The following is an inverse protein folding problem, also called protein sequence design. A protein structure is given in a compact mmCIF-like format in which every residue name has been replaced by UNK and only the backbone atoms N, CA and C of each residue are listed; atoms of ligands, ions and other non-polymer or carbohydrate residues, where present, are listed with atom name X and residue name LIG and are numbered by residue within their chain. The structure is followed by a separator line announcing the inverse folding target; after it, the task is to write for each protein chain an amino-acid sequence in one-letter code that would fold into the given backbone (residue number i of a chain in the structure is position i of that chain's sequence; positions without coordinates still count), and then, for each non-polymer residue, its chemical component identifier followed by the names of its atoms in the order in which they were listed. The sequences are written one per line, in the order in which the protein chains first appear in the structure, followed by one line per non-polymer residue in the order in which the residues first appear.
data_IF_655263851341
#
_entry.id   IF_655263851341
#
_cell.length_a   1.000
_cell.length_b   1.000
_cell.length_c   1.000
_cell.angle_alpha   90.00
_cell.angle_beta   90.00
_cell.angle_gamma   90.00
#
_symmetry.space_group_name_H-M   'P 1'
#
loop_
_entity.id
_entity.type
_entity.pdbx_description
1 polymer ?
#
# COMPACT_ATOMS: atom_id res chain seq x y z
N UNK A 1 2.73 -13.17 5.70
CA UNK A 1 3.43 -12.57 5.19
C UNK A 1 3.11 -11.36 5.58
N UNK A 2 3.75 -10.07 5.62
CA UNK A 2 3.90 -8.91 5.73
C UNK A 2 4.50 -8.25 4.17
N UNK A 3 4.19 -7.43 3.81
CA UNK A 3 4.82 -6.55 2.44
C UNK A 3 4.68 -5.27 2.95
N UNK A 4 5.73 -4.29 2.14
CA UNK A 4 5.33 -2.68 2.61
C UNK A 4 6.05 -2.52 0.43
N UNK A 5 5.07 -1.66 0.11
CA UNK A 5 5.57 -0.65 -1.07
C UNK A 5 5.38 0.38 -1.04
N UNK A 6 5.83 1.26 -1.56
CA UNK A 6 5.30 2.84 -2.52
C UNK A 6 4.22 3.06 -3.04
N UNK A 7 3.75 2.07 -3.68
CA UNK A 7 2.28 2.05 -4.29
C UNK A 7 1.49 0.68 -4.30
N UNK A 8 0.58 0.82 -4.15
CA UNK A 8 -0.39 -0.08 -4.11
C UNK A 8 -0.37 -1.03 -5.43
N UNK A 9 -0.26 -0.71 -6.54
CA UNK A 9 -0.23 -1.41 -7.83
C UNK A 9 0.83 -2.39 -6.98
N UNK A 10 2.10 -2.27 -6.88
CA UNK A 10 3.16 -3.19 -6.62
C UNK A 10 2.62 -4.49 -5.93
N UNK A 11 1.81 -4.15 -5.12
CA UNK A 11 1.63 -4.94 -4.03
C UNK A 11 -0.24 -6.19 -4.18
N UNK A 12 -0.10 -5.36 -5.47
CA UNK A 12 -1.75 -5.95 -5.92
C UNK A 12 -1.84 -7.30 -6.51
N UNK A 13 -0.68 -8.10 -6.67
CA UNK A 13 0.06 -9.47 -7.10
C UNK A 13 -0.23 -10.24 -5.57
N UNK A 14 0.45 -9.64 -4.79
CA UNK A 14 0.09 -10.51 -3.50
C UNK A 14 -1.06 -10.47 -2.43
N UNK A 15 -1.29 -9.20 -2.28
CA UNK A 15 -2.72 -8.75 -1.77
C UNK A 15 -3.22 -7.49 -2.32
N UNK A 16 -4.55 -7.56 -2.01
CA UNK A 16 -5.37 -6.40 -2.07
C UNK A 16 -5.65 -5.65 -0.95
N UNK A 17 -5.68 -6.14 0.45
CA UNK A 17 -5.55 -5.68 1.57
C UNK A 17 -3.84 -4.76 2.18
N UNK A 18 -4.25 -3.50 1.81
CA UNK A 18 -3.29 -2.32 2.65
C UNK A 18 -4.01 -1.61 3.41
N UNK A 19 -2.81 -0.88 4.14
CA UNK A 19 -2.69 0.25 5.14
C UNK A 19 -1.77 1.41 4.31
N UNK A 20 -2.56 2.63 3.88
CA UNK A 20 -2.06 3.45 3.58
C UNK A 20 -1.42 4.52 4.76
N UNK A 21 -0.11 4.10 4.75
CA UNK A 21 0.63 5.69 5.57
C UNK A 21 0.61 6.79 5.59
N UNK A 22 0.58 7.70 6.11
CA UNK A 22 0.27 8.92 6.01
C UNK A 22 1.64 10.12 6.26
N UNK A 23 1.76 11.37 6.34
CA UNK A 23 3.27 11.79 6.49
C UNK A 23 3.04 11.60 7.90
N UNK A 24 4.13 11.58 8.72
CA UNK A 24 4.69 11.61 10.07
C UNK A 24 4.03 10.22 10.73
N UNK A 25 3.65 9.33 9.73
CA UNK A 25 3.73 7.92 10.86
C UNK A 25 4.65 6.87 10.57
N UNK A 26 4.95 5.96 11.05
CA UNK A 26 5.72 4.78 11.33
C UNK A 26 5.11 3.42 11.61
N UNK A 27 5.24 2.64 10.73
CA UNK A 27 4.74 1.08 10.42
C UNK A 27 5.75 0.58 11.35
N UNK A 28 5.53 -0.26 12.29
CA UNK A 28 6.83 -1.07 13.22
C UNK A 28 6.06 -2.63 12.54
N UNK A 29 6.52 -3.34 11.82
CA UNK A 29 6.42 -4.06 10.91
C UNK A 29 7.19 -5.95 11.52
N UNK A 30 6.30 -6.84 12.04
CA UNK A 30 7.29 -8.07 12.44
C UNK A 30 6.84 -9.22 11.66
N UNK A 31 7.05 -10.65 11.78
CA UNK A 31 6.66 -11.67 11.24
C UNK A 31 4.93 -12.12 11.01
N UNK A 32 4.70 -11.49 12.52
CA UNK A 32 2.91 -11.81 12.78
C UNK A 32 2.09 -10.82 13.24
N UNK A 33 2.68 -9.38 13.08
CA UNK A 33 1.93 -8.55 13.55
C UNK A 33 2.19 -7.13 12.69
N UNK A 34 1.54 -6.31 12.93
CA UNK A 34 1.47 -4.67 11.75
C UNK A 34 1.12 -3.70 12.63
N UNK A 35 1.89 -3.02 13.60
CA UNK A 35 1.43 -1.93 13.75
C UNK A 35 2.00 -0.03 13.67
N UNK A 36 0.77 0.69 14.01
CA UNK A 36 1.28 1.79 12.91
C UNK A 36 1.09 3.24 14.56
N UNK A 37 2.86 4.16 14.70
CA UNK A 37 2.50 4.66 15.56
C UNK A 37 2.29 5.95 14.82
N UNK A 38 2.38 7.43 15.74
CA UNK A 38 3.25 9.05 15.01
C UNK A 38 4.41 8.97 15.49
N UNK A 39 4.95 9.79 15.15
CA UNK A 39 6.55 10.37 15.70
C UNK A 39 6.81 10.35 17.28
N UNK A 40 5.61 10.19 17.86
CA UNK A 40 5.82 10.50 19.27
C UNK A 40 5.45 8.81 20.41
N UNK A 41 5.53 7.82 18.92
CA UNK A 41 4.92 6.75 19.66
C UNK A 41 3.69 6.79 19.96
N UNK A 42 2.72 7.13 19.91
CA UNK A 42 1.32 7.34 19.72
C UNK A 42 0.57 6.13 18.70
N UNK A 43 0.16 4.97 19.75
CA UNK A 43 -0.56 4.02 17.94
C UNK A 43 -1.50 4.42 17.27
N UNK A 44 -1.42 5.01 16.51
CA UNK A 44 -2.87 5.01 15.67
C UNK A 44 -3.38 3.31 14.94
N UNK A 45 -4.64 3.78 15.31
CA UNK A 45 -5.56 2.74 14.51
C UNK A 45 -5.85 3.34 13.26
N UNK A 46 -5.56 2.17 12.34
CA UNK A 46 -5.75 2.65 11.01
C UNK A 46 -6.74 1.64 10.52
N UNK A 47 -7.54 1.83 9.15
CA UNK A 47 -8.94 1.19 8.71
C UNK A 47 -7.99 0.52 7.47
N UNK A 48 -8.30 -0.94 7.76
CA UNK A 48 -7.72 -1.57 6.43
C UNK A 48 -8.71 -1.71 5.51
N UNK A 49 -8.02 -1.18 4.22
CA UNK A 49 -8.43 -0.62 3.34
C UNK A 49 -8.30 -1.56 2.16
N UNK A 50 -8.92 -2.13 0.98
CA UNK A 50 -9.06 -3.15 -0.37
C UNK A 50 -9.44 -2.61 -1.09
N UNK A 51 -7.82 -2.70 -2.64
CA UNK A 51 -7.99 -2.27 -3.48
C UNK A 51 -8.95 -2.62 -4.43
N UNK A 52 -10.14 -1.70 -4.83
CA UNK A 52 -11.46 -2.02 -5.50
C UNK A 52 -10.92 -2.50 -6.88
N UNK A 53 -9.99 -1.53 -7.68
CA UNK A 53 -9.54 -1.84 -8.61
C UNK A 53 -9.23 -2.91 -9.22
N UNK A 54 -9.47 -3.58 -10.46
CA UNK A 54 -9.06 -4.73 -11.07
C UNK A 54 -7.66 -3.96 -11.08
N UNK A 55 -6.78 -5.25 -11.92
CA UNK A 55 -5.37 -4.37 -12.31
C UNK A 55 -5.23 -4.27 -13.97
N UNK A 56 -6.67 -4.53 -14.41
CA UNK A 56 -6.68 -4.20 -15.60
C UNK A 56 -6.86 -2.80 -15.89
N UNK A 57 -6.72 -1.27 -14.77
CA UNK A 57 -6.27 -0.21 -15.00
C UNK A 57 -4.45 -0.18 -14.82
N UNK A 58 -4.32 -0.70 -14.62
CA UNK A 58 -2.28 -0.15 -14.98
C UNK A 58 -1.83 -1.53 -15.51
N UNK A 59 -2.53 -1.77 -16.23
CA UNK A 59 -2.13 -2.25 -17.91
C UNK A 59 -2.44 -1.49 -19.06
N UNK A 60 -1.76 -0.73 -19.32
CA UNK A 60 -1.69 0.49 -20.62
C UNK A 60 -2.67 0.19 -21.24
N UNK A 61 -3.44 0.55 -21.45
CA UNK A 61 -4.75 0.55 -22.53
C UNK A 61 -4.54 0.46 -23.57
N UNK A 62 -3.63 -0.28 -24.54
CA UNK A 62 -3.22 -0.83 -25.70
C UNK A 62 -1.61 0.16 -26.18
N UNK A 63 -0.98 0.99 -25.33
CA UNK A 63 -0.15 1.65 -25.43
C UNK A 63 1.32 1.09 -24.89
N UNK A 64 2.67 0.64 -25.93
CA UNK A 64 3.84 0.39 -25.30
C UNK A 64 4.84 1.47 -24.72
N UNK A 65 4.23 2.79 -24.31
CA UNK A 65 5.20 3.47 -24.18
C UNK A 65 4.46 4.60 -22.82
N UNK A 66 4.96 5.03 -21.84
CA UNK A 66 4.05 5.86 -20.65
C UNK A 66 4.68 6.83 -20.60
N UNK A 67 5.35 7.46 -21.80
CA UNK A 67 6.04 8.80 -21.98
C UNK A 67 5.65 9.06 -23.00
N UNK A 68 3.81 9.99 -23.43
CA UNK A 68 4.03 10.91 -24.59
C UNK A 68 2.31 11.78 -23.75
N UNK A 69 2.46 12.47 -22.77
CA UNK A 69 1.52 13.22 -22.41
C UNK A 69 2.62 14.62 -21.54
#
# INVERSE_FOLDING_TARGET
ENFIASDVPAILQYTRNYYLLEQNEIAIVKEDSIKICDIHGMEINKELQTADWDEDAAEKGGYEHFMLK
#
